data_IF_862402665055
#
_entry.id   IF_862402665055
#
_cell.length_a   1.000
_cell.length_b   1.000
_cell.length_c   1.000
_cell.angle_alpha   90.00
_cell.angle_beta   90.00
_cell.angle_gamma   90.00
#
_symmetry.space_group_name_H-M   'P 1'
#
loop_
_entity.id
_entity.type
_entity.pdbx_description
1 polymer ?
#
# COMPACT_ATOMS: atom_id res chain seq x y z
N UNK A 1 11.09 -19.41 0.05
CA UNK A 1 10.68 -18.23 0.08
C UNK A 1 9.22 -17.68 1.17
N UNK A 2 8.62 -16.97 1.75
CA UNK A 2 7.76 -16.81 2.17
C UNK A 2 6.79 -16.54 1.15
N UNK A 3 5.51 -17.55 0.76
CA UNK A 3 4.61 -17.42 -0.14
C UNK A 3 3.56 -16.21 -0.44
N UNK A 4 3.40 -15.29 0.95
CA UNK A 4 3.07 -14.35 0.91
C UNK A 4 3.60 -12.99 1.35
N UNK A 5 4.45 -12.29 0.07
CA UNK A 5 4.58 -11.55 0.14
C UNK A 5 4.32 -10.27 -0.47
N UNK A 6 3.99 -9.16 0.24
CA UNK A 6 3.34 -8.07 -0.84
C UNK A 6 3.98 -6.97 -0.67
N UNK A 7 3.39 -5.48 -1.16
CA UNK A 7 4.12 -4.84 -1.68
C UNK A 7 4.53 -3.69 -0.35
N UNK A 8 3.31 -3.59 0.75
CA UNK A 8 3.95 -2.90 1.84
C UNK A 8 4.98 -3.71 2.06
N UNK A 9 5.42 -4.72 2.30
CA UNK A 9 6.69 -5.78 3.00
C UNK A 9 7.81 -5.30 1.95
N UNK A 10 7.79 -4.90 1.15
CA UNK A 10 9.30 -4.32 -0.12
C UNK A 10 9.27 -3.32 0.30
N UNK A 11 8.21 -2.47 0.66
CA UNK A 11 8.41 -0.53 1.21
C UNK A 11 9.10 -0.63 1.92
N UNK A 12 8.32 -1.43 3.45
CA UNK A 12 8.99 -1.01 4.70
C UNK A 12 9.93 -1.81 4.28
N UNK A 13 10.44 -3.11 4.14
CA UNK A 13 12.16 -3.17 3.92
C UNK A 13 12.90 -2.04 3.74
N UNK A 14 12.86 -1.88 2.40
CA UNK A 14 14.01 -0.71 1.79
C UNK A 14 13.92 0.44 2.47
N UNK A 15 13.33 0.71 3.55
CA UNK A 15 13.26 1.81 5.05
C UNK A 15 14.60 1.35 5.80
N UNK A 16 14.53 0.28 6.16
CA UNK A 16 15.54 -0.50 6.88
C UNK A 16 16.92 -0.08 6.38
N UNK A 17 17.79 0.58 7.11
CA UNK A 17 19.07 1.27 7.15
C UNK A 17 19.90 0.48 8.19
N UNK A 18 21.33 0.18 8.42
CA UNK A 18 22.07 -0.79 9.23
C UNK A 18 21.73 -0.09 10.94
N UNK A 19 21.58 1.33 10.61
CA UNK A 19 21.63 2.06 12.05
C UNK A 19 20.01 2.15 12.67
N UNK A 20 19.42 1.71 12.09
CA UNK A 20 17.45 1.53 12.06
C UNK A 20 17.56 0.98 13.64
N UNK A 21 16.75 1.32 14.45
CA UNK A 21 15.96 0.62 15.59
C UNK A 21 14.40 0.66 15.57
N UNK A 22 14.32 -0.27 16.22
CA UNK A 22 12.56 -0.40 16.36
C UNK A 22 12.05 1.03 16.91
N UNK A 23 13.11 1.56 18.03
CA UNK A 23 11.83 2.76 18.69
C UNK A 23 12.12 4.42 17.42
N UNK A 24 12.69 3.89 16.43
CA UNK A 24 13.01 4.98 15.53
C UNK A 24 12.33 4.73 14.60
N UNK A 25 12.03 3.69 13.88
CA UNK A 25 11.51 3.14 12.78
C UNK A 25 10.34 3.70 12.54
N UNK A 26 9.07 3.89 13.08
CA UNK A 26 8.37 4.91 13.07
C UNK A 26 8.00 6.33 12.15
N UNK A 27 9.21 6.78 12.49
CA UNK A 27 10.04 8.00 12.27
C UNK A 27 9.99 7.75 10.55
N UNK A 28 10.72 7.00 10.30
CA UNK A 28 11.71 6.77 8.82
C UNK A 28 10.51 6.36 7.48
N UNK A 29 9.21 5.54 8.40
CA UNK A 29 7.96 5.35 7.66
C UNK A 29 6.70 6.46 7.99
N UNK A 30 7.66 7.44 7.90
CA UNK A 30 6.40 8.58 8.77
C UNK A 30 4.84 8.05 9.32
N UNK A 31 4.91 6.91 10.11
CA UNK A 31 3.94 6.65 10.93
C UNK A 31 4.04 5.86 12.19
N UNK A 32 3.17 5.75 13.42
CA UNK A 32 3.65 5.83 14.69
C UNK A 32 4.00 4.78 14.90
N UNK A 33 4.76 4.52 16.33
CA UNK A 33 5.62 3.36 16.65
C UNK A 33 4.62 2.04 16.44
N UNK A 34 3.39 1.62 16.76
CA UNK A 34 2.33 0.94 16.98
C UNK A 34 2.41 -0.07 15.41
N UNK A 35 1.70 1.32 14.65
CA UNK A 35 2.16 0.49 13.32
C UNK A 35 3.06 0.23 12.43
N UNK A 36 4.71 0.91 12.91
CA UNK A 36 5.80 0.40 12.69
C UNK A 36 5.86 -0.74 12.67
N UNK A 37 5.60 -0.89 14.25
CA UNK A 37 5.68 -2.60 15.28
C UNK A 37 5.17 -3.16 14.63
N UNK A 38 3.77 -2.95 14.71
CA UNK A 38 2.91 -4.25 13.37
C UNK A 38 3.65 -4.45 12.09
N UNK A 39 4.23 -3.67 11.25
CA UNK A 39 4.75 -4.01 9.89
C UNK A 39 6.05 -4.48 9.84
N UNK A 40 6.85 -4.53 11.42
CA UNK A 40 8.01 -5.18 11.45
C UNK A 40 7.78 -6.89 12.09
N UNK A 41 6.86 -6.37 12.97
CA UNK A 41 6.46 -8.26 13.40
C UNK A 41 5.95 -8.74 11.98
N UNK A 42 5.16 -8.27 11.35
CA UNK A 42 4.72 -9.23 9.96
C UNK A 42 6.44 -9.40 9.07
N UNK A 43 7.14 -8.79 9.20
CA UNK A 43 8.61 -8.95 7.92
C UNK A 43 9.13 -9.83 9.11
N UNK A 44 9.26 -9.80 10.20
CA UNK A 44 9.73 -10.48 11.65
C UNK A 44 8.89 -12.49 10.92
N UNK A 45 7.67 -12.40 10.92
CA UNK A 45 6.92 -13.17 11.08
C UNK A 45 7.38 -14.07 9.72
N UNK A 46 7.67 -13.27 8.33
CA UNK A 46 8.05 -13.59 7.11
C UNK A 46 9.44 -13.82 6.88
N UNK A 47 10.41 -14.12 7.92
CA UNK A 47 11.78 -14.37 8.22
C UNK A 47 12.76 -13.20 7.42
N UNK A 48 12.07 -11.96 7.08
CA UNK A 48 12.55 -10.80 6.66
C UNK A 48 13.47 -9.92 6.86
N UNK A 49 13.41 -10.17 8.37
CA UNK A 49 14.14 -9.20 9.85
C UNK A 49 13.68 -9.91 10.83
N UNK A 50 14.90 -9.67 11.53
CA UNK A 50 15.57 -10.41 12.67
C UNK A 50 15.68 -8.59 13.67
N UNK A 51 15.30 -9.20 15.08
CA UNK A 51 15.71 -8.05 15.96
C UNK A 51 16.67 -8.64 16.89
N UNK A 52 17.98 -7.96 17.22
CA UNK A 52 18.62 -7.96 18.34
C UNK A 52 18.27 -7.39 19.25
N UNK A 53 18.22 -7.92 20.25
CA UNK A 53 17.67 -7.43 21.83
C UNK A 53 19.05 -6.90 22.45
N UNK A 54 19.62 -6.26 22.82
CA UNK A 54 20.55 -5.60 23.80
C UNK A 54 19.53 -5.50 24.82
N UNK A 55 20.18 -6.44 25.88
CA UNK A 55 20.10 -6.18 27.32
C UNK A 55 21.13 -5.08 28.25
N UNK A 56 20.96 -3.96 28.83
CA UNK A 56 20.15 -3.27 28.58
C UNK A 56 20.67 -2.06 26.90
N UNK A 57 20.06 -1.68 26.27
CA UNK A 57 19.82 -1.18 24.82
C UNK A 57 18.79 -1.09 24.13
N UNK A 58 18.61 -0.40 22.83
CA UNK A 58 17.96 -0.32 21.75
C UNK A 58 17.84 -1.47 20.49
N UNK A 59 16.58 -2.04 20.45
CA UNK A 59 16.67 -3.21 19.62
C UNK A 59 16.46 -2.72 17.89
N UNK A 60 18.19 -3.24 17.77
CA UNK A 60 18.36 -2.80 16.37
C UNK A 60 17.57 -3.52 15.28
N UNK A 61 17.39 -3.50 14.08
CA UNK A 61 16.86 -4.16 13.21
C UNK A 61 18.10 -5.04 11.89
N UNK A 62 17.82 -5.84 12.03
CA UNK A 62 18.75 -6.74 10.73
C UNK A 62 18.09 -7.24 9.64
N UNK A 63 18.36 -6.76 8.15
CA UNK A 63 17.35 -7.47 7.39
C UNK A 63 18.43 -8.68 7.54
N UNK A 64 17.48 -9.99 7.01
CA UNK A 64 17.92 -11.37 6.95
C UNK A 64 18.75 -11.81 5.40
N UNK A 65 19.07 -12.94 5.43
CA UNK A 65 19.66 -13.11 3.79
C UNK A 65 18.36 -12.83 2.96
N UNK A 66 16.92 -13.51 3.63
CA UNK A 66 16.17 -13.50 2.74
C UNK A 66 15.34 -12.50 2.31
N UNK A 67 15.16 -11.60 3.07
CA UNK A 67 14.92 -10.43 2.86
C UNK A 67 16.23 -9.36 1.69
N UNK A 68 17.52 -9.53 1.98
CA UNK A 68 18.19 -9.19 1.04
C UNK A 68 17.81 -9.91 0.31
N UNK A 69 18.08 -11.21 -0.35
CA UNK A 69 17.69 -11.80 -1.42
C UNK A 69 16.42 -11.13 -2.76
N UNK A 70 15.21 -10.69 -1.36
CA UNK A 70 14.17 -10.33 -1.97
C UNK A 70 14.08 -8.80 -2.58
N UNK A 71 15.16 -7.97 -1.96
CA UNK A 71 15.16 -6.61 -2.48
C UNK A 71 16.32 -6.31 -3.55
N UNK A 72 17.29 -7.69 -3.31
CA UNK A 72 17.81 -8.10 -4.91
C UNK A 72 17.19 -8.19 -6.23
N UNK A 73 15.87 -8.97 -6.02
CA UNK A 73 15.36 -9.45 -7.08
C UNK A 73 14.33 -8.47 -7.44
N UNK A 74 13.56 -6.92 -6.11
CA UNK A 74 13.18 -5.83 -6.87
C UNK A 74 14.02 -5.01 -7.65
N UNK A 75 14.95 -5.10 -6.85
CA UNK A 75 16.46 -4.01 -7.42
C UNK A 75 16.37 -4.68 -9.67
N UNK A 76 16.31 -6.25 -9.37
CA UNK A 76 16.88 -6.50 -10.68
C UNK A 76 15.49 -6.43 -11.49
N UNK A 77 14.10 -6.59 -10.67
CA UNK A 77 13.03 -5.87 -11.28
C UNK A 77 12.61 -4.68 -12.28
N UNK A 78 13.15 -3.63 -10.73
CA UNK A 78 13.29 -2.20 -11.88
C UNK A 78 13.83 -1.98 -12.50
N UNK A 79 14.89 -2.61 -13.52
CA UNK A 79 15.90 -2.51 -14.58
C UNK A 79 15.63 -3.06 -15.53
N UNK A 80 14.02 -3.76 -15.69
CA UNK A 80 13.32 -4.33 -16.62
C UNK A 80 12.61 -3.45 -17.36
N UNK A 81 12.24 -3.57 -18.70
CA UNK A 81 12.07 -2.00 -19.81
C UNK A 81 10.25 -2.18 -19.19
N UNK A 82 9.64 -1.00 -19.08
CA UNK A 82 8.03 -0.83 -19.09
C UNK A 82 7.75 -2.38 -19.95
N UNK A 83 6.32 -3.16 -19.01
CA UNK A 83 5.87 -3.77 -19.81
C UNK A 83 4.07 -3.98 -19.94
N UNK A 84 3.60 -5.12 -20.48
CA UNK A 84 2.21 -4.99 -20.14
C UNK A 84 1.21 -4.67 -19.08
N UNK A 85 1.75 -5.57 -17.85
CA UNK A 85 1.43 -5.51 -16.65
C UNK A 85 1.89 -4.91 -15.81
N UNK A 86 2.95 -3.58 -15.95
CA UNK A 86 2.71 -2.33 -15.92
C UNK A 86 1.76 -1.51 -16.03
N UNK A 87 1.68 -1.32 -17.43
CA UNK A 87 0.82 -1.06 -17.89
C UNK A 87 -0.77 -0.74 -17.56
N UNK A 88 -1.17 -2.57 -17.40
CA UNK A 88 -2.46 -2.53 -16.77
C UNK A 88 -2.37 -2.25 -15.06
N UNK A 89 -1.42 -2.32 -14.60
CA UNK A 89 -1.59 -1.55 -13.22
C UNK A 89 -1.36 -0.10 -13.15
N UNK A 90 -0.99 0.39 -13.90
CA UNK A 90 -1.34 2.20 -14.34
C UNK A 90 -2.74 2.41 -14.47
N UNK A 91 -2.99 2.04 -15.56
CA UNK A 91 -4.83 1.82 -15.50
C UNK A 91 -5.33 1.42 -14.76
N UNK A 92 -5.61 0.79 -13.97
CA UNK A 92 -6.16 0.41 -12.76
C UNK A 92 -6.11 1.62 -11.91
N UNK A 93 -4.44 1.77 -11.48
CA UNK A 93 -4.92 3.04 -10.53
C UNK A 93 -5.32 4.28 -10.93
N UNK A 94 -4.91 4.63 -12.77
CA UNK A 94 -5.86 5.60 -13.05
C UNK A 94 -7.54 5.57 -12.85
N UNK A 95 -7.67 4.21 -12.61
CA UNK A 95 -9.31 4.35 -12.15
C UNK A 95 -9.81 4.59 -11.04
N UNK A 96 -9.27 4.69 -10.53
CA UNK A 96 -8.99 5.01 -8.69
C UNK A 96 -8.93 3.89 -7.87
N UNK A 97 -8.17 2.85 -8.23
CA UNK A 97 -7.75 1.58 -7.30
C UNK A 97 -6.59 1.95 -6.82
N UNK A 98 -6.68 2.70 -5.52
CA UNK A 98 -5.63 2.78 -5.12
C UNK A 98 -4.85 2.14 -3.88
N UNK A 99 -5.80 1.39 -3.65
CA UNK A 99 -5.69 0.53 -2.52
C UNK A 99 -4.99 -1.09 -2.97
N UNK A 100 -4.13 -1.39 -2.36
CA UNK A 100 -3.44 -2.63 -2.73
C UNK A 100 -4.33 -4.15 -2.97
N UNK A 101 -5.46 -4.01 -2.01
CA UNK A 101 -6.31 -5.32 -1.74
C UNK A 101 -7.18 -5.17 -3.35
N UNK A 102 -7.79 -3.75 -3.42
CA UNK A 102 -8.61 -3.25 -4.97
C UNK A 102 -8.23 -3.84 -5.99
N UNK A 103 -6.67 -3.38 -6.19
CA UNK A 103 -5.37 -3.73 -7.16
C UNK A 103 -4.95 -4.73 -7.34
N UNK A 104 -4.83 -5.48 -6.45
CA UNK A 104 -5.25 -7.55 -6.75
C UNK A 104 -5.90 -7.88 -7.41
N UNK A 105 -7.15 -7.57 -6.66
CA UNK A 105 -7.93 -8.03 -7.02
C UNK A 105 -8.53 -7.85 -9.16
N UNK A 106 -8.14 -6.36 -8.82
CA UNK A 106 -8.52 -6.42 -10.26
C UNK A 106 -7.67 -6.75 -11.84
N UNK A 107 -6.28 -6.87 -10.97
CA UNK A 107 -4.97 -7.20 -12.01
C UNK A 107 -5.66 -8.99 -12.04
N UNK A 108 -5.92 -9.56 -10.60
CA UNK A 108 -5.64 -11.06 -10.57
C UNK A 108 -4.20 -11.55 -10.65
N UNK A 109 -3.44 -11.30 -10.24
CA UNK A 109 -2.07 -11.61 -10.28
C UNK A 109 -1.80 -11.79 -8.89
N UNK A 110 -0.57 -12.59 -8.72
CA UNK A 110 0.15 -12.87 -7.26
C UNK A 110 0.68 -11.77 -6.63
N UNK A 111 0.68 -11.58 -5.13
CA UNK A 111 0.97 -10.72 -4.43
C UNK A 111 1.78 -10.11 -4.73
N UNK A 112 3.05 -11.34 -4.80
CA UNK A 112 4.38 -11.15 -4.76
C UNK A 112 4.76 -10.48 -6.18
N UNK A 113 4.15 -10.96 -7.37
CA UNK A 113 4.46 -10.40 -8.83
C UNK A 113 3.84 -9.01 -8.51
N UNK A 114 2.54 -8.84 -8.34
CA UNK A 114 2.10 -7.32 -7.55
C UNK A 114 2.77 -6.43 -7.20
N UNK A 115 3.88 -7.00 -6.14
CA UNK A 115 4.73 -5.97 -5.20
C UNK A 115 5.91 -5.87 -6.37
N UNK A 116 6.76 -6.69 -6.83
CA UNK A 116 7.34 -6.54 -7.58
C UNK A 116 7.02 -5.49 -8.84
N UNK A 117 6.17 -5.41 -9.36
CA UNK A 117 5.94 -4.59 -10.47
C UNK A 117 5.56 -3.05 -10.04
N UNK A 118 4.44 -2.94 -8.75
CA UNK A 118 4.49 -1.73 -7.80
C UNK A 118 6.07 -0.75 -7.43
N UNK A 119 6.78 -2.33 -6.52
CA UNK A 119 8.17 -1.46 -6.47
C UNK A 119 9.03 -0.67 -7.86
N UNK A 120 8.91 -2.07 -8.91
CA UNK A 120 9.36 -1.05 -10.37
C UNK A 120 9.04 0.43 -10.84
N UNK A 121 7.35 0.56 -10.33
CA UNK A 121 6.94 1.44 -10.97
C UNK A 121 6.93 2.90 -10.11
N UNK A 122 7.34 2.29 -8.65
CA UNK A 122 7.98 3.55 -7.75
C UNK A 122 8.98 3.84 -7.85
N UNK A 123 9.79 3.26 -8.17
CA UNK A 123 11.58 3.60 -8.30
C UNK A 123 11.81 4.50 -10.26
N UNK A 124 11.10 3.67 -10.53
CA UNK A 124 10.93 4.18 -12.01
C UNK A 124 9.61 5.39 -12.00
N UNK A 125 9.43 6.15 -10.96
CA UNK A 125 8.76 7.15 -10.90
C UNK A 125 7.35 7.34 -11.81
N UNK A 126 6.54 6.32 -12.09
CA UNK A 126 5.42 6.44 -12.60
C UNK A 126 4.70 6.31 -11.27
N UNK A 127 4.40 5.97 -9.99
CA UNK A 127 3.72 6.14 -8.87
C UNK A 127 4.69 6.44 -7.80
N UNK A 128 3.35 7.26 -6.76
CA UNK A 128 4.34 7.90 -5.57
C UNK A 128 3.28 6.89 -4.20
N UNK A 129 4.45 6.78 -3.39
CA UNK A 129 3.85 5.58 -2.42
C UNK A 129 4.03 6.22 -1.09
N UNK A 130 3.34 6.62 -0.36
CA UNK A 130 3.39 7.45 0.88
C UNK A 130 2.56 5.85 2.32
N UNK A 131 3.45 5.93 3.29
CA UNK A 131 3.16 5.13 4.27
C UNK A 131 2.18 6.50 5.26
N UNK A 132 0.74 5.98 5.54
CA UNK A 132 0.50 6.72 6.92
C UNK A 132 -0.12 5.55 7.56
N UNK A 133 -0.39 6.19 8.95
CA UNK A 133 -1.05 4.97 9.82
C UNK A 133 -1.20 3.85 9.84
N UNK A 134 -0.24 2.94 9.24
CA UNK A 134 0.15 1.63 8.71
C UNK A 134 -0.64 1.42 7.77
N UNK A 135 -1.54 2.09 6.64
CA UNK A 135 -1.59 1.99 5.14
C UNK A 135 -1.09 2.30 4.57
N UNK A 136 -0.98 1.92 3.69
CA UNK A 136 -0.05 2.27 1.89
C UNK A 136 -0.64 3.13 0.78
N UNK A 137 -0.81 4.61 0.93
CA UNK A 137 -1.34 5.12 -0.36
C UNK A 137 -0.77 4.91 -1.48
N UNK A 138 -1.12 4.87 -2.90
CA UNK A 138 -0.61 4.75 -3.75
C UNK A 138 -1.43 5.79 -4.85
N UNK A 139 -0.36 7.06 -5.50
CA UNK A 139 -0.80 8.37 -6.46
C UNK A 139 0.01 7.92 -7.55
N UNK A 140 -0.79 7.80 -8.85
CA UNK A 140 0.11 8.23 -9.92
C UNK A 140 0.77 9.68 -10.27
N UNK A 141 1.92 9.41 -10.49
CA UNK A 141 2.73 10.58 -10.75
C UNK A 141 2.27 11.35 -12.03
N UNK A 142 2.59 12.69 -12.49
CA UNK A 142 2.66 13.27 -13.73
C UNK A 142 2.75 12.10 -15.33
N UNK A 143 4.14 11.64 -14.85
CA UNK A 143 4.96 10.55 -15.86
C UNK A 143 3.83 9.74 -15.72
N UNK A 144 3.28 8.55 -14.71
CA UNK A 144 2.15 7.53 -14.72
C UNK A 144 1.32 8.02 -15.31
N UNK A 145 0.59 8.88 -15.05
CA UNK A 145 -0.59 9.18 -16.05
C UNK A 145 -0.74 9.30 -17.06
N UNK A 146 0.40 10.12 -17.63
CA UNK A 146 0.77 10.02 -19.15
C UNK A 146 1.11 9.25 -19.95
N UNK A 147 1.23 7.96 -19.37
CA UNK A 147 1.87 6.74 -19.84
C UNK A 147 0.51 5.89 -19.63
N UNK A 148 -0.29 5.77 -18.44
CA UNK A 148 -1.52 5.18 -18.40
C UNK A 148 -2.45 5.84 -19.90
N UNK A 149 -2.31 6.68 -20.17
CA UNK A 149 -3.12 7.50 -21.37
C UNK A 149 -2.46 6.97 -22.84
N UNK A 150 -0.87 6.89 -22.66
CA UNK A 150 -0.40 6.91 -24.03
C UNK A 150 -0.26 5.10 -24.52
N UNK A 151 -0.59 4.68 -23.51
CA UNK A 151 -0.61 3.09 -23.67
C UNK A 151 0.92 2.30 -23.93
N UNK A 152 1.09 1.05 -24.42
CA UNK A 152 2.51 0.54 -24.25
C UNK A 152 3.22 1.27 -25.05
N UNK A 153 4.59 2.23 -24.50
CA UNK A 153 5.18 2.41 -25.37
C UNK A 153 5.85 1.68 -26.58
N UNK A 154 5.94 2.35 -27.42
CA UNK A 154 5.95 1.73 -28.92
C UNK A 154 7.57 1.91 -29.27
N UNK A 155 8.15 0.67 -28.62
CA UNK A 155 9.63 0.29 -28.99
C UNK A 155 10.17 0.87 -30.49
N UNK A 156 10.53 2.15 -30.50
CA UNK A 156 11.44 2.43 -31.39
C UNK A 156 11.81 1.22 -32.21
N UNK A 157 11.53 0.64 -33.31
CA UNK A 157 12.37 -0.19 -33.55
C UNK A 157 13.44 0.31 -34.74
N UNK A 158 14.30 0.27 -34.78
CA UNK A 158 15.55 1.14 -35.80
C UNK A 158 14.92 0.85 -36.81
N UNK A 159 14.58 2.18 -36.99
CA UNK A 159 14.63 2.36 -38.50
C UNK A 159 15.95 2.04 -39.39
N UNK A 160 15.90 0.75 -40.15
CA UNK A 160 16.90 0.31 -41.05
C UNK A 160 17.09 1.76 -42.08
N UNK A 161 17.79 2.51 -41.91
CA UNK A 161 18.07 3.19 -43.11
C UNK A 161 17.70 2.73 -44.85
N UNK A 162 16.51 3.28 -45.04
CA UNK A 162 16.24 3.08 -46.25
C UNK A 162 16.57 3.49 -47.06
N UNK A 163 17.50 3.01 -48.49
CA UNK A 163 18.25 3.60 -49.47
C UNK A 163 17.24 4.42 -50.07
N UNK A 164 17.49 4.87 -50.81
CA UNK A 164 15.97 5.70 -51.21
C UNK A 164 15.88 4.89 -53.19
N UNK A 165 15.22 4.64 -53.61
CA UNK A 165 14.03 4.79 -55.17
C UNK A 165 13.17 5.78 -55.41
N UNK A 166 13.71 7.07 -55.81
CA UNK A 166 12.24 7.37 -55.95
C UNK A 166 11.46 7.23 -57.40
N UNK A 167 10.52 7.65 -57.23
CA UNK A 167 9.60 7.77 -58.88
C UNK A 167 8.31 8.20 -58.01
N UNK A 168 7.59 9.70 -57.88
CA UNK A 168 6.91 10.10 -59.23
C UNK A 168 5.81 9.73 -59.29
N UNK A 169 4.45 10.84 -58.81
CA UNK A 169 3.42 11.27 -59.73
C UNK A 169 2.60 10.96 -59.69
N UNK A 170 1.32 11.05 -59.28
CA UNK A 170 0.36 11.02 -59.47
C UNK A 170 -1.07 11.45 -58.87
N UNK A 171 -1.76 12.19 -59.32
CA UNK A 171 -2.96 13.60 -58.70
C UNK A 171 -3.99 12.61 -58.57
N UNK A 172 -5.33 12.76 -57.20
CA UNK A 172 -6.63 13.04 -57.71
C UNK A 172 -7.11 13.39 -56.23
N UNK A 173 -7.88 14.50 -56.25
CA UNK A 173 -8.27 15.55 -55.18
C UNK A 173 -10.05 14.99 -56.02
N UNK A 174 -10.65 14.60 -54.73
CA UNK A 174 -12.40 14.86 -54.49
C UNK A 174 -12.58 15.44 -52.82
N UNK A 175 -13.15 16.24 -53.21
CA UNK A 175 -13.98 17.07 -52.31
C UNK A 175 -15.40 16.67 -51.84
N UNK A 176 -15.74 16.74 -50.83
CA UNK A 176 -17.43 17.04 -50.36
C UNK A 176 -16.96 17.33 -48.68
N UNK A 177 -16.93 18.07 -47.78
CA UNK A 177 -18.50 19.22 -48.17
C UNK A 177 -19.68 18.92 -47.35
N UNK A 178 -19.69 19.59 -46.03
CA UNK A 178 -21.31 19.73 -46.09
C UNK A 178 -21.60 18.58 -44.60
N UNK A 179 -21.39 18.90 -43.06
CA UNK A 179 -22.92 20.06 -42.52
C UNK A 179 -22.82 20.33 -41.28
N UNK A 180 -22.90 21.70 -40.67
CA UNK A 180 -23.18 22.16 -39.48
C UNK A 180 -24.59 22.56 -39.91
N UNK A 181 -25.75 22.77 -38.33
CA UNK A 181 -26.24 23.84 -38.09
C UNK A 181 -25.66 23.56 -36.26
N UNK A 182 -25.52 24.65 -35.52
CA UNK A 182 -26.46 25.92 -34.73
C UNK A 182 -27.15 25.67 -33.92
N UNK A 183 -26.90 26.60 -32.67
CA UNK A 183 -27.55 27.38 -31.67
C UNK A 183 -28.78 26.63 -30.22
N UNK A 184 -27.90 26.73 -29.31
CA UNK A 184 -29.03 27.56 -28.34
C UNK A 184 -30.46 27.65 -27.68
N UNK A 185 -30.21 27.41 -26.48
CA UNK A 185 -29.78 28.43 -25.79
C UNK A 185 -29.45 27.99 -23.92
N UNK A 186 -29.16 29.11 -23.44
CA UNK A 186 -29.09 29.33 -21.94
C UNK A 186 -29.73 28.76 -21.00
N UNK A 187 -29.42 28.98 -19.45
CA UNK A 187 -30.11 29.45 -18.64
C UNK A 187 -28.61 29.43 -17.03
N UNK A 188 -29.02 30.87 -16.89
CA UNK A 188 -28.06 30.95 -15.30
C UNK A 188 -29.38 30.44 -14.73
N UNK A 189 -28.88 30.25 -13.43
CA UNK A 189 -29.16 31.23 -12.13
C UNK A 189 -27.64 31.33 -10.78
N UNK A 190 -27.77 32.44 -10.73
CA UNK A 190 -27.12 32.71 -9.64
C UNK A 190 -27.15 32.05 -7.72
N UNK A 191 -26.22 31.52 -7.19
CA UNK A 191 -26.17 32.24 -5.54
C UNK A 191 -24.89 31.95 -5.40
N UNK A 192 -24.11 32.71 -4.86
CA UNK A 192 -23.64 33.76 -3.91
C UNK A 192 -23.33 32.99 -2.44
N UNK A 193 -21.91 33.61 -2.85
CA UNK A 193 -20.60 33.56 -0.86
C UNK A 193 -20.80 32.57 -0.24
N UNK A 194 -20.25 32.22 0.01
CA UNK A 194 -19.10 33.29 1.10
C UNK A 194 -17.27 33.23 1.21
N UNK A 195 -16.54 33.84 0.69
CA UNK A 195 -15.06 33.90 1.36
C UNK A 195 -14.94 34.45 2.37
N UNK A 196 -14.53 33.64 3.52
CA UNK A 196 -13.45 34.20 5.08
C UNK A 196 -12.19 33.56 4.84
N UNK A 197 -11.37 34.23 4.29
CA UNK A 197 -10.13 33.98 5.12
C UNK A 197 -9.58 34.73 5.95
N UNK A 198 -8.92 33.87 7.55
CA UNK A 198 -8.38 33.93 7.96
C UNK A 198 -6.97 34.32 7.89
N UNK A 199 -6.20 35.47 7.96
CA UNK A 199 -4.70 35.67 7.59
C UNK A 199 -4.86 36.19 9.16
N UNK A 200 -3.63 35.88 9.77
CA UNK A 200 -3.04 35.86 10.63
C UNK A 200 -1.68 36.34 10.73
N UNK A 201 -1.52 37.58 11.45
CA UNK A 201 0.12 38.14 11.84
C UNK A 201 0.23 37.94 13.11
N UNK A 202 1.54 37.46 13.64
CA UNK A 202 2.50 37.99 14.27
C UNK A 202 2.13 38.05 16.11
N UNK A 203 2.84 37.13 17.25
CA UNK A 203 3.08 37.19 18.39
C UNK A 203 4.21 37.36 18.19
N UNK A 204 5.17 38.75 18.82
CA UNK A 204 5.72 39.55 19.41
C UNK A 204 6.02 40.14 20.77
N UNK A 205 6.47 38.80 22.51
CA UNK A 205 6.88 39.54 22.95
C UNK A 205 6.82 40.02 24.57
N UNK A 206 6.69 39.57 25.49
CA UNK A 206 7.13 39.48 26.72
C UNK A 206 6.38 40.59 27.93
N UNK A 207 6.11 40.59 28.99
CA UNK A 207 6.71 39.56 30.22
C UNK A 207 6.03 40.07 31.29
N UNK A 208 5.75 39.11 32.48
CA UNK A 208 5.55 38.87 34.30
C UNK A 208 4.14 38.67 34.35
N UNK A 209 3.83 38.24 35.31
CA UNK A 209 3.63 38.11 36.90
C UNK A 209 2.31 37.04 37.55
N UNK A 210 3.04 36.52 38.39
CA UNK A 210 2.28 35.99 39.86
C UNK A 210 0.57 36.19 40.03
N UNK A 211 0.40 34.64 40.05
CA UNK A 211 -0.60 34.09 41.23
C UNK A 211 -1.75 34.35 41.46
N UNK A 212 -2.83 33.75 42.51
CA UNK A 212 -3.36 32.61 42.34
C UNK A 212 -5.25 33.56 42.05
N UNK A 213 -6.25 32.46 42.17
CA UNK A 213 -7.18 32.09 42.84
C UNK A 213 -8.30 31.52 42.26
N UNK A 214 -8.96 30.05 42.89
CA UNK A 214 -10.26 29.38 42.67
C UNK A 214 -11.92 30.20 42.69
N UNK A 215 -12.67 29.36 42.01
CA UNK A 215 -14.21 29.28 41.97
C UNK A 215 -14.66 29.92 41.13
N UNK A 216 -16.33 29.62 40.53
CA UNK A 216 -17.28 28.73 40.64
C UNK A 216 -18.56 29.24 39.88
N UNK A 217 -18.69 28.70 38.82
CA UNK A 217 -19.97 28.70 38.62
C UNK A 217 -19.93 28.03 36.97
N UNK A 218 -21.07 27.40 36.65
CA UNK A 218 -22.63 27.58 37.26
C UNK A 218 -22.99 25.92 36.18
N UNK A 219 -23.95 25.52 37.11
CA UNK A 219 -24.98 23.74 36.54
C UNK A 219 -25.83 24.73 35.72
N UNK A 220 -26.18 24.04 34.31
CA UNK A 220 -27.16 24.28 34.14
C UNK A 220 -27.66 23.22 33.43
N UNK A 221 -29.68 23.19 33.81
CA UNK A 221 -30.37 22.53 33.56
C UNK A 221 -30.94 20.79 33.29
N UNK A 222 -31.60 20.28 34.52
CA UNK A 222 -32.25 19.36 34.26
C UNK A 222 -33.69 19.29 33.67
N UNK A 223 -34.20 18.41 33.47
CA UNK A 223 -35.65 18.04 32.74
C UNK A 223 -35.57 18.67 31.44
N UNK A 224 -36.07 17.02 30.35
CA UNK A 224 -37.03 16.34 30.25
C UNK A 224 -36.86 15.26 29.68
N UNK A 225 -37.48 14.38 29.97
CA UNK A 225 -37.75 12.39 29.87
C UNK A 225 -37.83 12.63 28.55
N UNK A 226 -37.30 11.49 27.81
CA UNK A 226 -38.62 10.63 27.23
C UNK A 226 -37.22 9.08 26.69
N UNK A 227 -38.22 8.02 27.54
CA UNK A 227 -37.74 6.62 27.38
C UNK A 227 -38.16 6.56 26.07
N UNK A 228 -36.90 5.51 25.83
CA UNK A 228 -36.90 4.78 24.74
C UNK A 228 -35.94 3.60 25.58
N UNK A 229 -37.18 2.44 25.86
CA UNK A 229 -36.05 0.92 26.64
C UNK A 229 -34.98 0.42 24.81
N UNK A 230 -34.35 0.65 25.46
CA UNK A 230 -33.23 0.01 24.53
C UNK A 230 -33.32 -1.62 25.46
N UNK A 231 -33.28 -2.65 24.46
CA UNK A 231 -32.66 -3.79 24.76
C UNK A 231 -31.48 -4.00 25.18
N UNK A 232 -30.90 -5.35 26.17
CA UNK A 232 -29.66 -5.58 26.46
C UNK A 232 -28.29 -5.53 25.24
N UNK A 233 -27.52 -5.15 24.88
CA UNK A 233 -26.66 -5.47 23.59
C UNK A 233 -25.64 -6.62 24.79
N UNK A 234 -25.63 -6.79 25.84
CA UNK A 234 -24.20 -7.07 26.76
C UNK A 234 -24.19 -8.71 26.33
N UNK A 235 -25.73 -9.51 25.59
CA UNK A 235 -25.57 -10.79 25.32
C UNK A 235 -24.98 -11.15 23.86
N UNK A 236 -25.23 -10.35 23.09
CA UNK A 236 -24.78 -10.43 21.83
C UNK A 236 -23.40 -10.63 21.71
N UNK A 237 -22.62 -9.32 22.02
CA UNK A 237 -21.30 -9.63 22.28
C UNK A 237 -20.21 -10.55 22.71
N UNK A 238 -21.26 -11.66 24.19
CA UNK A 238 -21.07 -12.65 24.66
C UNK A 238 -20.60 -13.66 23.79
N UNK A 239 -21.97 -13.72 23.31
CA UNK A 239 -21.99 -15.05 21.87
C UNK A 239 -20.95 -14.77 21.00
N UNK A 240 -20.92 -13.96 20.43
CA UNK A 240 -19.76 -13.43 19.26
C UNK A 240 -18.69 -14.06 19.59
N UNK A 241 -17.87 -13.53 20.64
CA UNK A 241 -16.74 -14.05 21.30
C UNK A 241 -16.51 -15.81 21.50
N UNK A 242 -17.59 -16.24 21.84
CA UNK A 242 -17.69 -18.01 22.06
C UNK A 242 -17.82 -18.52 20.80
N UNK A 243 -18.25 -17.86 19.80
CA UNK A 243 -18.07 -18.42 18.33
C UNK A 243 -16.86 -18.72 17.84
N UNK A 244 -16.38 -17.70 17.53
CA UNK A 244 -14.91 -17.45 17.61
C UNK A 244 -13.69 -18.07 17.83
N UNK A 245 -13.79 -18.38 19.38
CA UNK A 245 -12.47 -19.46 20.03
C UNK A 245 -13.29 -20.96 19.53
N UNK A 246 -14.48 -21.26 19.59
CA UNK A 246 -14.82 -22.59 19.21
C UNK A 246 -14.22 -23.03 18.28
N UNK A 247 -14.13 -22.08 17.11
CA UNK A 247 -13.60 -22.62 15.75
C UNK A 247 -11.82 -22.57 15.65
N UNK A 248 -11.60 -21.93 16.54
CA UNK A 248 -9.80 -21.77 16.30
C UNK A 248 -9.32 -23.28 17.12
N UNK A 249 -9.66 -23.73 18.26
CA UNK A 249 -9.86 -25.24 18.84
C UNK A 249 -9.69 -26.77 17.50
N UNK A 250 -10.67 -26.06 16.95
CA UNK A 250 -10.82 -27.93 16.03
C UNK A 250 -9.45 -28.13 14.90
N UNK A 251 -8.80 -26.77 14.17
CA UNK A 251 -8.11 -27.06 13.22
C UNK A 251 -6.65 -27.24 13.73
N UNK A 252 -6.29 -26.98 15.14
CA UNK A 252 -5.19 -27.34 15.77
C UNK A 252 -4.58 -28.81 15.68
N UNK A 253 -5.44 -29.50 16.01
CA UNK A 253 -5.31 -31.23 15.75
C UNK A 253 -4.76 -31.84 14.06
N UNK A 254 -5.67 -31.11 13.36
CA UNK A 254 -5.52 -32.04 12.04
C UNK A 254 -4.09 -31.35 11.24
N UNK A 255 -3.28 -30.11 12.09
CA UNK A 255 -1.99 -29.93 11.58
C UNK A 255 -1.08 -30.85 12.28
N UNK A 256 -1.26 -31.05 13.99
CA UNK A 256 -0.39 -31.64 14.87
C UNK A 256 -0.20 -33.38 13.96
N UNK A 257 -1.11 -34.17 13.66
CA UNK A 257 -1.13 -35.23 13.00
C UNK A 257 -0.64 -35.52 11.44
N UNK A 258 -0.18 -34.34 10.77
CA UNK A 258 0.37 -34.03 9.56
C UNK A 258 1.33 -34.02 9.54
N UNK A 259 1.92 -33.09 10.72
CA UNK A 259 3.20 -33.25 11.31
C UNK A 259 4.53 -33.73 11.63
N UNK A 260 3.62 -34.87 12.11
CA UNK A 260 3.92 -36.10 12.79
C UNK A 260 3.83 -37.11 11.58
N UNK A 261 3.28 -37.86 10.33
CA UNK A 261 2.88 -38.34 9.69
C UNK A 261 4.44 -38.13 8.47
N UNK A 262 4.95 -36.72 8.49
CA UNK A 262 5.91 -36.07 7.27
C UNK A 262 7.21 -36.77 8.19
N UNK A 263 7.71 -36.62 9.46
CA UNK A 263 8.60 -37.13 10.31
C UNK A 263 8.81 -38.47 10.08
N UNK A 264 7.40 -39.47 10.21
CA UNK A 264 8.06 -40.86 10.40
C UNK A 264 8.32 -41.19 9.27
N UNK A 265 7.62 -40.52 7.56
CA UNK A 265 8.22 -40.73 6.64
C UNK A 265 9.61 -40.22 6.36
N UNK A 266 10.01 -39.40 6.99
CA UNK A 266 11.77 -38.97 6.94
C UNK A 266 12.74 -40.06 7.32
N UNK A 267 12.16 -40.67 8.54
CA UNK A 267 12.84 -41.48 9.30
C UNK A 267 12.77 -42.68 8.12
N UNK A 268 11.98 -43.30 8.02
CA UNK A 268 11.80 -44.18 7.35
C UNK A 268 12.10 -43.84 6.30
N UNK A 269 12.37 -43.38 5.56
CA UNK A 269 13.39 -42.61 3.86
C UNK A 269 15.42 -42.94 4.61
N UNK A 270 15.30 -42.47 6.04
CA UNK A 270 16.41 -41.95 6.31
C UNK A 270 17.04 -43.78 6.91
N UNK A 271 16.39 -44.46 7.20
CA UNK A 271 16.65 -45.80 7.49
C UNK A 271 16.87 -46.97 6.50
N UNK A 272 15.85 -46.55 5.06
CA UNK A 272 15.42 -47.29 4.12
C UNK A 272 17.49 -46.63 3.43
N UNK A 273 17.43 -45.61 3.27
CA UNK A 273 18.90 -45.13 2.84
C UNK A 273 20.16 -45.70 3.70
N UNK A 274 20.43 -45.90 4.97
CA UNK A 274 20.98 -46.56 5.65
C UNK A 274 21.09 -47.89 5.32
N UNK A 275 20.56 -48.58 4.41
CA UNK A 275 20.37 -50.10 4.64
C UNK A 275 19.74 -50.83 5.71
N UNK A 276 20.00 -50.25 7.24
CA UNK A 276 18.96 -50.84 8.04
C UNK A 276 17.24 -51.64 7.73
N UNK A 277 16.49 -50.71 7.00
CA UNK A 277 15.41 -51.41 6.30
C UNK A 277 15.38 -52.15 5.06
#
# INVERSE_FOLDING_TARGET
MPNEINFMDVTVLKRIKPDTTVEKFGGLINSSFFDASNALGTLKLKGLVDFTTYVPGQNSITVTEIGKKLLEEADTKEKMPFDQLDLAILTQLSAGKRNLADLSTAVNINSKDLAMHLYKLGEQQYISVDIRNGSLDMSLTEKGFMQSKAGMPQQQVPQTPAQGTQQIQNVHAQTTAMQQPAATPSQTPQNASTQTTPTKPNPGAQPAAAAPASNAQQAQNTQAAQEMQHPPEDKEIAEMQKQLSQNTQKKSNKMLYAAAAIIIIIILLALFAKGVL
#
